data_IF_898973549589
#
_entry.id   IF_898973549589
#
_cell.length_a   1.000
_cell.length_b   1.000
_cell.length_c   1.000
_cell.angle_alpha   90.00
_cell.angle_beta   90.00
_cell.angle_gamma   90.00
#
_symmetry.space_group_name_H-M   'P 1'
#
loop_
_entity.id
_entity.type
_entity.pdbx_description
1 polymer ?
#
# COMPACT_ATOMS: atom_id res chain seq x y z
N UNK A 1 3.17 5.59 -17.25
CA UNK A 1 1.95 4.89 -16.40
C UNK A 1 1.53 5.63 -14.91
N UNK A 2 0.29 5.76 -14.84
CA UNK A 2 -0.13 6.23 -13.39
C UNK A 2 -1.68 5.40 -12.40
N UNK A 3 -1.49 5.61 -11.52
CA UNK A 3 -2.00 4.81 -10.39
C UNK A 3 -2.88 6.15 -9.85
N UNK A 4 -4.23 5.66 -9.63
CA UNK A 4 -4.93 6.78 -8.51
C UNK A 4 -5.96 5.56 -7.77
N UNK A 5 -4.64 5.44 -6.24
CA UNK A 5 -5.18 4.59 -5.20
C UNK A 5 -4.72 4.86 -3.58
N UNK A 6 -5.88 3.83 -2.83
CA UNK A 6 -5.14 4.32 -1.53
C UNK A 6 -4.25 3.23 -1.18
N UNK A 7 -3.55 4.28 -0.59
CA UNK A 7 -2.17 4.15 0.56
C UNK A 7 -2.72 4.01 1.88
N UNK A 8 -2.10 2.87 2.81
CA UNK A 8 -2.38 2.70 3.97
C UNK A 8 -0.91 2.45 5.11
N UNK A 9 -1.16 3.64 5.71
CA UNK A 9 -0.05 3.69 6.72
C UNK A 9 -0.73 3.63 8.14
N UNK A 10 0.11 3.00 9.00
CA UNK A 10 -0.04 2.38 10.33
C UNK A 10 0.40 3.63 11.54
N UNK A 11 0.32 4.87 10.82
CA UNK A 11 0.31 6.36 11.60
C UNK A 11 -0.71 6.90 12.89
N UNK A 12 -0.26 7.83 13.17
CA UNK A 12 -1.70 8.69 13.76
C UNK A 12 -2.21 9.41 13.08
N UNK A 13 -3.39 9.83 13.63
CA UNK A 13 -4.30 10.80 13.06
C UNK A 13 -4.21 12.45 13.46
N UNK A 14 -4.49 12.95 12.55
CA UNK A 14 -4.29 14.45 12.67
C UNK A 14 -5.10 15.37 12.03
N UNK A 15 -5.05 16.63 11.50
CA UNK A 15 -5.79 17.32 10.55
C UNK A 15 -5.39 16.86 9.59
N UNK A 16 -4.44 16.73 9.22
CA UNK A 16 -3.56 16.28 7.70
C UNK A 16 -3.94 15.04 7.10
N UNK A 17 -3.70 13.91 8.36
CA UNK A 17 -3.50 12.75 8.57
C UNK A 17 -4.37 11.77 8.58
N UNK A 18 -4.91 10.72 7.66
CA UNK A 18 -5.90 9.48 7.80
C UNK A 18 -5.06 8.70 7.50
N UNK A 19 -5.41 7.28 8.47
CA UNK A 19 -4.83 6.23 8.23
C UNK A 19 -4.54 5.30 6.95
N UNK A 20 -5.75 5.55 6.20
CA UNK A 20 -6.20 5.40 4.81
C UNK A 20 -6.27 6.87 3.86
N UNK A 21 -5.73 7.00 2.72
CA UNK A 21 -5.43 8.67 2.07
C UNK A 21 -4.97 8.19 0.76
N UNK A 22 -5.60 9.06 -0.52
CA UNK A 22 -5.46 8.81 -1.80
C UNK A 22 -4.79 8.84 -2.24
N UNK A 23 -3.37 8.55 -2.73
CA UNK A 23 -2.66 9.20 -3.59
C UNK A 23 -2.94 9.28 -5.45
N UNK A 24 -1.99 10.09 -5.99
CA UNK A 24 -1.67 9.41 -7.34
C UNK A 24 -0.21 9.33 -7.34
N UNK A 25 0.51 8.11 -7.88
CA UNK A 25 1.32 8.10 -8.33
C UNK A 25 1.46 7.66 -10.36
N UNK A 26 2.74 8.57 -10.35
CA UNK A 26 2.94 8.77 -11.74
C UNK A 26 4.47 8.21 -12.57
N UNK A 27 4.40 7.20 -13.20
CA UNK A 27 6.07 7.18 -13.71
C UNK A 27 6.04 7.17 -15.28
N UNK A 28 6.77 8.08 -15.50
CA UNK A 28 7.27 8.59 -16.75
C UNK A 28 8.35 8.20 -17.83
N UNK A 29 8.87 7.38 -18.57
CA UNK A 29 10.43 6.98 -18.82
C UNK A 29 10.72 8.47 -20.13
N UNK A 30 12.42 8.56 -19.85
CA UNK A 30 13.10 9.32 -20.46
C UNK A 30 12.62 10.63 -20.41
N UNK A 31 12.21 10.89 -18.97
CA UNK A 31 12.12 12.12 -18.49
C UNK A 31 13.27 12.21 -16.78
N UNK A 32 13.46 13.33 -16.11
CA UNK A 32 13.92 13.56 -14.50
C UNK A 32 12.91 14.07 -13.80
N UNK A 33 13.52 14.29 -12.58
CA UNK A 33 12.44 15.46 -11.99
C UNK A 33 12.35 16.63 -12.34
N UNK A 34 12.83 17.30 -13.11
CA UNK A 34 12.49 18.42 -13.88
C UNK A 34 10.94 18.30 -14.76
N UNK A 35 10.90 17.55 -15.75
CA UNK A 35 9.74 17.19 -15.92
C UNK A 35 8.61 16.63 -15.45
N UNK A 36 9.05 16.02 -14.51
CA UNK A 36 7.85 15.85 -13.09
C UNK A 36 7.29 17.30 -11.95
N UNK A 37 8.59 18.21 -12.12
CA UNK A 37 7.84 19.34 -11.85
C UNK A 37 6.79 20.36 -12.87
N UNK A 38 7.43 19.75 -13.92
CA UNK A 38 6.28 20.56 -15.06
C UNK A 38 4.95 19.78 -15.20
N UNK A 39 5.00 19.07 -14.96
CA UNK A 39 3.83 17.87 -14.51
C UNK A 39 3.43 17.98 -13.51
N UNK A 40 3.51 18.16 -12.25
CA UNK A 40 3.00 18.67 -11.25
C UNK A 40 2.08 20.00 -11.07
N UNK A 41 3.15 20.98 -11.56
CA UNK A 41 2.29 22.11 -12.07
C UNK A 41 1.33 22.23 -12.74
N UNK A 42 1.33 22.22 -13.81
CA UNK A 42 0.14 21.81 -14.48
C UNK A 42 -1.28 21.07 -14.43
N UNK A 43 -0.73 19.98 -13.56
CA UNK A 43 -1.96 19.48 -12.69
C UNK A 43 -2.45 19.93 -11.90
N UNK A 44 -2.04 19.98 -11.06
CA UNK A 44 -2.26 21.37 -9.59
C UNK A 44 -3.40 22.85 -10.45
N UNK A 45 -2.71 23.08 -11.04
CA UNK A 45 -3.37 24.60 -11.95
C UNK A 45 -4.39 24.14 -13.03
N UNK A 46 -4.24 22.75 -13.55
CA UNK A 46 -5.79 22.34 -14.36
C UNK A 46 -6.79 22.02 -13.49
N UNK A 47 -6.52 21.47 -12.16
CA UNK A 47 -7.45 20.83 -11.28
C UNK A 47 -7.69 22.14 -10.94
N UNK A 48 -7.22 23.18 -10.30
CA UNK A 48 -7.59 24.17 -9.74
C UNK A 48 -8.62 25.21 -10.74
N UNK A 49 -8.33 25.54 -12.22
CA UNK A 49 -8.71 25.80 -12.83
C UNK A 49 -10.58 25.11 -13.33
N UNK A 50 -10.16 23.83 -13.36
CA UNK A 50 -11.69 22.91 -13.51
C UNK A 50 -12.36 23.39 -12.43
N UNK A 51 -12.06 23.17 -10.99
CA UNK A 51 -12.92 22.95 -9.93
C UNK A 51 -13.30 24.40 -9.30
N UNK A 52 -12.32 25.04 -9.33
CA UNK A 52 -12.66 26.59 -9.08
C UNK A 52 -12.99 27.77 -9.51
N UNK A 53 -12.59 27.53 -11.00
CA UNK A 53 -12.77 28.06 -12.23
C UNK A 53 -11.60 29.64 -12.21
N UNK A 54 -10.58 29.16 -11.27
CA UNK A 54 -9.66 30.26 -11.46
C UNK A 54 -8.33 29.83 -10.77
N UNK A 55 -7.48 30.33 -10.96
CA UNK A 55 -5.77 30.36 -10.73
C UNK A 55 -5.55 31.12 -8.90
N UNK A 56 -6.34 31.91 -8.55
CA UNK A 56 -6.00 32.79 -7.44
C UNK A 56 -7.15 31.81 -6.36
N UNK A 57 -6.45 31.20 -5.38
CA UNK A 57 -7.68 30.78 -5.00
C UNK A 57 -7.57 31.04 -3.28
N UNK A 58 -8.64 31.05 -2.19
CA UNK A 58 -7.62 31.17 -0.83
C UNK A 58 -8.03 29.85 -0.17
N UNK A 59 -6.89 29.80 0.56
CA UNK A 59 -7.27 28.66 1.58
C UNK A 59 -6.64 28.77 2.86
N UNK A 60 -7.52 28.41 3.87
CA UNK A 60 -7.57 29.15 5.81
C UNK A 60 -7.49 30.74 5.41
N UNK A 61 -8.34 31.40 4.71
CA UNK A 61 -7.92 32.49 4.64
C UNK A 61 -6.67 33.35 4.22
N UNK A 62 -6.26 33.04 3.63
CA UNK A 62 -4.97 32.95 2.62
C UNK A 62 -4.54 33.00 1.45
N UNK A 63 -4.27 34.07 0.29
CA UNK A 63 -4.51 34.12 -0.73
C UNK A 63 -3.24 33.01 -1.15
N UNK A 64 -3.61 32.00 -2.23
CA UNK A 64 -2.78 31.23 -2.86
C UNK A 64 -2.77 31.66 -4.75
N UNK A 65 -1.52 31.79 -4.77
CA UNK A 65 -1.55 32.06 -6.54
C UNK A 65 -0.81 30.80 -7.28
N UNK A 66 -1.61 30.19 -7.52
CA UNK A 66 -1.14 29.20 -8.60
C UNK A 66 -0.98 29.48 -10.19
N UNK A 67 -1.23 30.78 -10.53
CA UNK A 67 -1.20 31.12 -11.97
C UNK A 67 0.35 31.33 -11.74
N UNK A 68 1.22 32.29 -11.04
CA UNK A 68 2.38 32.06 -11.26
C UNK A 68 3.31 31.07 -11.22
N UNK A 69 4.48 30.70 -12.29
CA UNK A 69 5.29 29.52 -12.14
C UNK A 69 5.80 29.28 -10.70
N UNK A 70 5.40 28.21 -10.07
CA UNK A 70 5.91 27.96 -8.81
C UNK A 70 7.65 27.70 -8.59
N UNK A 71 7.60 28.79 -7.24
CA UNK A 71 9.20 28.39 -6.69
C UNK A 71 9.91 27.32 -7.01
N UNK A 72 10.98 27.36 -7.87
CA UNK A 72 12.23 26.61 -7.26
C UNK A 72 13.41 26.83 -6.20
N UNK A 73 13.64 26.09 -5.45
CA UNK A 73 14.49 26.64 -4.67
C UNK A 73 15.38 25.07 -3.94
N UNK A 74 16.46 24.83 -3.50
CA UNK A 74 17.70 23.80 -3.46
C UNK A 74 16.77 23.47 -1.47
N UNK A 75 17.24 22.66 -1.15
CA UNK A 75 16.60 22.45 0.08
C UNK A 75 18.18 23.23 0.90
N UNK A 76 19.51 23.36 0.55
CA UNK A 76 20.24 24.12 0.98
C UNK A 76 20.20 25.72 0.92
N UNK A 77 19.73 26.31 -0.36
CA UNK A 77 19.40 27.97 -0.48
C UNK A 77 17.89 27.86 0.78
N UNK A 78 17.19 27.39 0.92
CA UNK A 78 16.05 26.99 1.76
C UNK A 78 16.24 27.11 3.23
N UNK A 79 16.97 26.30 3.54
CA UNK A 79 17.39 26.32 4.94
C UNK A 79 18.45 27.69 5.36
N UNK A 80 19.52 28.02 4.41
CA UNK A 80 20.09 29.25 4.61
C UNK A 80 19.37 30.55 4.44
N UNK A 81 18.32 30.29 3.66
CA UNK A 81 17.46 31.90 3.58
C UNK A 81 16.93 31.80 5.25
N UNK A 82 16.30 30.82 5.78
CA UNK A 82 15.30 30.80 6.73
C UNK A 82 16.17 30.75 8.14
N UNK A 83 17.42 29.65 8.71
CA UNK A 83 17.92 29.42 9.87
C UNK A 83 19.17 30.12 9.32
N UNK A 84 19.79 31.19 8.30
CA UNK A 84 20.67 31.83 8.48
C UNK A 84 22.20 30.52 8.44
N UNK A 85 21.93 29.42 8.25
CA UNK A 85 23.68 28.46 7.98
C UNK A 85 23.20 28.27 6.77
N UNK A 86 24.35 27.99 6.19
CA UNK A 86 24.83 27.56 4.94
C UNK A 86 25.22 26.35 5.28
N UNK A 87 24.99 25.29 4.89
CA UNK A 87 25.03 23.66 5.17
C UNK A 87 25.97 23.10 3.65
N UNK A 88 26.15 24.20 2.16
CA UNK A 88 27.13 24.22 1.69
C UNK A 88 28.48 24.90 1.84
N UNK A 89 28.63 25.16 2.91
CA UNK A 89 30.20 25.51 3.50
C UNK A 89 30.65 24.61 4.31
N UNK A 90 30.49 23.27 4.82
CA UNK A 90 30.72 22.26 5.32
C UNK A 90 29.55 20.74 4.82
N UNK A 91 29.43 20.95 3.22
CA UNK A 91 29.16 19.53 2.51
C UNK A 91 29.62 18.53 3.19
N UNK A 92 28.81 17.66 3.97
CA UNK A 92 29.56 16.17 3.98
C UNK A 92 30.07 16.34 6.16
N UNK A 93 29.88 17.37 6.60
CA UNK A 93 30.91 17.24 7.78
C UNK A 93 29.84 16.86 8.68
N UNK A 94 29.58 15.40 9.45
CA UNK A 94 28.23 15.20 10.27
C UNK A 94 29.18 15.87 11.38
N UNK A 95 30.31 15.77 11.84
CA UNK A 95 30.88 16.44 13.06
C UNK A 95 30.31 18.03 13.43
N UNK A 96 30.24 18.93 12.14
CA UNK A 96 30.28 20.27 11.99
C UNK A 96 28.94 20.54 12.16
N UNK A 97 27.89 19.82 11.23
CA UNK A 97 27.06 19.82 11.17
C UNK A 97 25.96 19.29 12.50
N UNK A 98 26.16 18.37 13.37
CA UNK A 98 25.87 17.86 15.04
C UNK A 98 26.16 19.50 15.62
N UNK A 99 27.16 19.61 15.87
CA UNK A 99 27.78 20.94 16.21
C UNK A 99 26.65 21.81 16.56
N UNK A 100 26.59 22.33 15.42
CA UNK A 100 25.16 23.67 14.78
C UNK A 100 23.80 22.92 15.20
N UNK A 101 23.97 21.88 15.02
CA UNK A 101 22.39 21.62 15.58
C UNK A 101 22.08 21.54 16.76
N UNK A 102 23.34 21.39 17.77
CA UNK A 102 23.01 21.39 19.60
C UNK A 102 23.29 23.01 19.32
N UNK A 103 24.09 23.58 18.74
CA UNK A 103 24.13 25.13 19.38
C UNK A 103 22.61 25.97 19.17
N UNK A 104 21.99 25.26 17.88
CA UNK A 104 20.42 26.09 17.63
C UNK A 104 19.08 25.61 18.42
N UNK A 105 19.85 23.98 19.09
CA UNK A 105 18.83 23.62 19.85
C UNK A 105 17.94 22.33 18.99
N UNK A 106 17.95 21.80 18.06
CA UNK A 106 17.94 20.81 17.25
C UNK A 106 18.18 19.71 17.96
N UNK A 107 17.40 18.72 18.54
CA UNK A 107 17.44 17.33 18.73
C UNK A 107 18.15 16.29 17.42
N UNK A 108 18.98 15.62 17.75
CA UNK A 108 19.55 14.75 16.36
C UNK A 108 19.31 13.16 17.37
N UNK A 109 18.37 12.80 16.20
CA UNK A 109 18.02 11.28 16.79
C UNK A 109 19.45 10.36 16.52
N UNK A 110 19.46 9.37 17.49
CA UNK A 110 20.55 8.69 17.38
C UNK A 110 20.47 7.83 16.23
N UNK A 111 21.89 7.68 15.68
CA UNK A 111 21.75 6.94 14.16
C UNK A 111 21.20 7.57 13.03
N UNK A 112 20.62 9.25 13.48
CA UNK A 112 20.87 10.42 12.29
C UNK A 112 21.85 11.49 12.36
N UNK A 113 22.84 11.39 12.73
CA UNK A 113 23.68 12.09 12.65
C UNK A 113 24.85 12.59 11.41
N UNK A 114 24.08 12.28 10.14
CA UNK A 114 24.86 12.61 8.89
C UNK A 114 24.71 13.89 8.92
N UNK A 115 25.53 14.55 8.05
CA UNK A 115 25.21 16.22 7.58
C UNK A 115 23.56 16.28 6.52
N UNK A 116 23.09 15.53 5.80
CA UNK A 116 22.12 15.04 5.14
C UNK A 116 21.08 14.73 6.47
N UNK A 117 20.96 14.30 7.50
CA UNK A 117 20.40 14.13 8.53
C UNK A 117 19.86 15.47 9.46
N UNK A 118 21.06 16.04 9.24
CA UNK A 118 21.10 17.18 10.27
C UNK A 118 20.28 18.27 9.26
N UNK A 119 20.35 18.33 8.27
CA UNK A 119 19.91 19.53 6.78
C UNK A 119 18.50 19.38 6.90
N UNK A 120 17.99 18.13 6.67
CA UNK A 120 16.82 17.33 7.19
C UNK A 120 16.32 18.57 8.33
N UNK A 121 16.25 18.03 9.42
CA UNK A 121 16.17 18.39 10.25
C UNK A 121 15.98 20.04 10.44
N UNK A 122 16.92 20.39 10.29
CA UNK A 122 17.13 21.94 9.96
C UNK A 122 15.85 22.64 8.79
N UNK A 123 15.48 22.19 8.22
CA UNK A 123 14.47 22.32 6.78
C UNK A 123 12.82 21.56 7.37
N UNK A 124 12.40 21.15 8.31
CA UNK A 124 11.45 20.67 8.85
C UNK A 124 10.81 22.04 10.40
N UNK A 125 12.19 22.11 10.93
CA UNK A 125 11.99 23.38 11.61
C UNK A 125 12.33 24.70 11.74
N UNK A 126 12.83 25.22 10.28
CA UNK A 126 13.21 26.70 9.83
C UNK A 126 12.34 26.72 8.68
N UNK A 127 11.83 25.69 7.85
CA UNK A 127 11.64 26.34 6.52
C UNK A 127 9.70 26.16 5.92
N UNK A 128 9.67 24.80 6.63
CA UNK A 128 8.63 24.22 6.16
C UNK A 128 7.17 25.35 6.34
N UNK A 129 7.11 25.54 7.92
CA UNK A 129 6.25 26.41 8.37
C UNK A 129 6.24 28.32 6.98
N UNK A 130 6.78 28.38 6.60
CA UNK A 130 7.10 29.57 6.15
C UNK A 130 6.81 29.22 4.00
N UNK A 131 6.86 28.27 4.07
CA UNK A 131 6.54 28.18 2.47
C UNK A 131 5.16 28.08 2.11
N UNK A 132 4.45 29.54 1.93
CA UNK A 132 3.62 29.71 2.04
C UNK A 132 2.59 29.66 0.44
N UNK A 133 3.48 29.85 -0.64
CA UNK A 133 3.33 29.85 -1.66
C UNK A 133 3.52 28.81 -2.19
N UNK A 134 3.40 28.00 -3.81
CA UNK A 134 3.41 26.67 -4.19
C UNK A 134 5.17 26.95 -4.83
N UNK A 135 5.50 26.00 -3.73
CA UNK A 135 7.05 25.75 -3.80
C UNK A 135 7.80 24.38 -4.11
N UNK A 136 8.99 24.26 -5.22
CA UNK A 136 9.35 22.94 -5.02
C UNK A 136 10.45 23.37 -4.23
N UNK A 137 10.58 22.39 -3.50
CA UNK A 137 11.86 21.88 -2.54
C UNK A 137 12.99 21.17 -3.23
N UNK A 138 14.33 21.09 -3.63
CA UNK A 138 15.06 20.34 -4.09
C UNK A 138 16.38 20.11 -3.80
N UNK A 139 16.70 18.97 -4.48
CA UNK A 139 18.05 18.25 -3.74
C UNK A 139 18.50 17.94 -2.50
N UNK A 140 17.78 17.22 -2.30
CA UNK A 140 17.77 16.32 -0.74
C UNK A 140 18.67 15.64 -0.90
N UNK A 141 19.20 15.75 0.44
CA UNK A 141 20.18 14.73 0.91
C UNK A 141 20.24 13.01 0.31
N UNK A 142 21.06 11.98 0.13
CA UNK A 142 21.08 10.63 -0.11
C UNK A 142 20.88 9.94 0.93
N UNK A 143 20.98 10.24 2.09
CA UNK A 143 20.78 9.40 3.35
C UNK A 143 18.97 9.49 3.43
N UNK A 144 18.17 10.29 3.11
CA UNK A 144 16.85 10.69 3.21
C UNK A 144 16.61 9.92 2.08
N UNK A 145 17.00 9.59 1.07
CA UNK A 145 16.04 9.29 -1.10
C UNK A 145 16.60 8.03 -0.87
N UNK A 146 15.91 7.05 -0.46
CA UNK A 146 17.07 5.86 -0.89
C UNK A 146 16.52 4.97 -2.21
N UNK A 147 15.67 5.69 -3.04
CA UNK A 147 14.73 5.50 -4.05
C UNK A 147 15.50 6.25 -5.08
N UNK A 148 16.03 7.41 -4.71
CA UNK A 148 16.47 8.82 -6.03
C UNK A 148 17.93 8.37 -6.12
N UNK A 149 18.00 8.63 -7.70
CA UNK A 149 19.15 8.94 -8.58
C UNK A 149 20.03 10.20 -7.74
N UNK A 150 21.24 9.59 -7.31
CA UNK A 150 22.46 10.88 -6.95
C UNK A 150 22.02 12.46 -7.88
N UNK A 151 22.55 13.10 -7.89
CA UNK A 151 22.99 14.47 -8.60
C UNK A 151 24.08 14.77 -9.16
N UNK A 152 24.80 13.86 -10.18
CA UNK A 152 25.49 14.12 -11.09
C UNK A 152 26.87 14.82 -10.83
N UNK A 153 26.60 16.16 -10.50
CA UNK A 153 27.51 17.00 -9.70
C UNK A 153 27.57 17.33 -8.67
N UNK A 154 26.58 17.00 -7.64
CA UNK A 154 26.72 16.49 -6.41
C UNK A 154 26.22 15.34 -5.79
N UNK A 155 27.33 14.09 -5.71
CA UNK A 155 27.01 13.29 -5.33
C UNK A 155 26.25 13.04 -4.08
N UNK A 156 26.37 13.52 -3.35
CA UNK A 156 25.50 13.79 -1.71
C UNK A 156 24.51 14.19 -1.71
N UNK A 157 23.78 14.66 -2.94
CA UNK A 157 22.33 14.80 -2.94
C UNK A 157 21.76 14.27 -4.19
N UNK A 158 20.34 13.98 -3.72
CA UNK A 158 19.99 13.46 -4.60
C UNK A 158 18.81 14.58 -5.94
N UNK A 159 18.37 13.72 -7.12
CA UNK A 159 17.33 14.56 -7.77
C UNK A 159 16.28 14.65 -7.39
N UNK A 160 15.89 14.62 -6.30
CA UNK A 160 14.47 14.40 -5.72
C UNK A 160 13.71 16.22 -5.54
N UNK A 161 12.61 16.56 -5.20
CA UNK A 161 11.87 17.38 -4.59
C UNK A 161 10.68 16.99 -4.54
N UNK A 162 10.41 18.04 -2.94
CA UNK A 162 8.68 18.05 -3.08
C UNK A 162 7.96 19.10 -2.91
N UNK A 163 7.15 19.01 -2.64
CA UNK A 163 6.01 20.50 -3.71
C UNK A 163 5.51 20.85 -1.77
N UNK A 164 5.39 21.83 -1.58
CA UNK A 164 4.91 22.67 -0.63
C UNK A 164 4.34 23.59 -1.03
N UNK A 165 2.90 24.04 0.10
CA UNK A 165 1.64 25.17 0.02
C UNK A 165 1.54 25.03 1.53
N UNK A 166 1.14 26.37 1.69
CA UNK A 166 0.92 26.77 2.67
C UNK A 166 1.82 25.64 4.33
N UNK A 167 2.87 25.82 4.14
CA UNK A 167 3.71 24.50 5.18
C UNK A 167 3.07 23.17 5.01
N UNK A 168 2.51 22.79 4.46
CA UNK A 168 2.40 21.22 4.18
C UNK A 168 2.68 20.42 2.57
N UNK A 169 3.46 19.52 2.69
CA UNK A 169 3.79 18.51 1.40
C UNK A 169 2.81 18.53 0.64
N UNK A 170 2.66 18.53 -0.72
CA UNK A 170 1.52 17.88 -1.72
C UNK A 170 1.92 16.62 -2.63
N UNK A 171 3.28 17.09 -2.75
CA UNK A 171 3.96 15.85 -3.61
C UNK A 171 5.40 15.66 -3.32
N UNK A 172 5.46 14.52 -3.59
CA UNK A 172 7.06 13.81 -4.05
C UNK A 172 7.40 13.48 -4.66
N UNK A 173 8.64 13.41 -5.46
CA UNK A 173 9.05 13.03 -7.04
C UNK A 173 10.52 13.15 -7.48
N UNK A 174 10.76 12.25 -7.78
CA UNK A 174 12.33 12.39 -8.24
C UNK A 174 12.55 11.41 -9.82
N UNK A 175 14.21 11.67 -9.81
CA UNK A 175 14.46 11.21 -10.98
C UNK A 175 14.72 9.78 -10.20
N UNK A 176 13.80 8.30 -11.10
CA UNK A 176 14.35 7.27 -10.38
C UNK A 176 15.40 6.73 -10.18
N UNK A 177 16.17 5.97 -8.91
CA UNK A 177 17.36 5.21 -9.20
C UNK A 177 16.80 3.85 -9.65
N UNK A 178 17.60 4.29 -10.75
CA UNK A 178 17.57 2.63 -12.12
C UNK A 178 18.44 1.62 -12.20
N UNK A 179 19.53 2.24 -11.38
CA UNK A 179 20.72 1.21 -11.52
C UNK A 179 20.49 0.25 -10.03
N UNK A 180 20.28 -1.33 -10.48
CA UNK A 180 20.35 -2.14 -9.58
C UNK A 180 21.72 -2.39 -8.41
N UNK A 181 22.59 -1.97 -8.40
CA UNK A 181 23.81 -1.78 -7.73
C UNK A 181 23.78 -1.04 -6.80
N UNK A 182 23.40 0.10 -6.81
CA UNK A 182 22.71 1.26 -5.69
C UNK A 182 21.93 1.31 -5.47
N UNK A 183 21.10 0.35 -5.63
CA UNK A 183 19.53 0.37 -4.95
C UNK A 183 20.00 -0.91 -4.20
N UNK A 184 20.45 -1.92 -4.40
CA UNK A 184 20.37 -2.85 -3.25
C UNK A 184 21.59 -2.61 -2.21
N UNK A 185 22.80 -1.43 -2.63
CA UNK A 185 23.27 -0.52 -1.47
C UNK A 185 22.91 0.21 -0.24
N UNK A 186 22.00 0.72 -0.88
CA UNK A 186 20.84 1.83 -0.13
C UNK A 186 19.74 0.89 0.65
N UNK A 187 19.08 -0.22 -0.19
CA UNK A 187 18.08 -1.63 1.07
C UNK A 187 19.50 -1.93 2.20
N UNK A 188 20.82 -2.70 1.78
CA UNK A 188 21.30 -3.03 2.77
C UNK A 188 21.69 -2.11 4.17
N UNK A 189 21.85 -0.67 3.24
CA UNK A 189 21.68 0.54 4.50
C UNK A 189 20.83 0.78 5.29
N UNK A 190 19.46 0.62 5.01
CA UNK A 190 18.02 0.76 5.28
C UNK A 190 17.78 -0.41 6.37
N UNK A 191 18.04 -1.64 5.95
CA UNK A 191 17.83 -2.63 7.01
C UNK A 191 19.01 -2.20 8.19
N UNK A 192 19.67 -2.24 7.94
CA UNK A 192 21.25 -1.36 8.91
C UNK A 192 20.70 -0.19 10.49
N UNK A 193 19.76 0.81 9.72
CA UNK A 193 19.11 1.57 10.11
C UNK A 193 17.42 1.11 10.72
N UNK A 194 16.96 -0.19 10.18
CA UNK A 194 15.66 -0.83 11.26
C UNK A 194 16.58 -1.55 11.74
N UNK A 195 17.30 -1.84 12.23
CA UNK A 195 18.20 -2.75 13.15
C UNK A 195 18.77 -2.37 14.14
N UNK A 196 19.22 -1.15 13.52
CA UNK A 196 19.10 -0.01 15.05
C UNK A 196 17.93 1.12 15.90
N UNK A 197 16.46 -0.04 15.14
CA UNK A 197 15.28 0.62 15.95
C UNK A 197 14.74 1.42 15.10
N UNK A 198 14.91 1.68 13.51
CA UNK A 198 13.94 2.89 12.67
C UNK A 198 12.91 2.04 12.25
N UNK A 199 12.00 2.07 12.99
CA UNK A 199 10.54 0.94 12.37
C UNK A 199 9.91 1.78 10.85
N UNK A 200 10.20 2.87 10.32
CA UNK A 200 10.09 3.13 8.64
C UNK A 200 10.91 2.85 7.76
N UNK A 201 12.13 2.20 8.30
CA UNK A 201 13.51 2.25 7.28
C UNK A 201 13.01 1.14 6.26
N UNK A 202 13.12 1.07 5.26
CA UNK A 202 12.88 0.06 4.08
C UNK A 202 13.18 -1.37 4.21
N UNK A 203 12.46 -2.00 3.53
CA UNK A 203 12.85 -3.43 3.55
C UNK A 203 13.32 -3.75 2.19
N UNK A 204 14.66 -4.90 2.11
CA UNK A 204 15.02 -5.22 0.78
C UNK A 204 13.67 -6.09 0.30
N UNK A 205 13.48 -5.55 -1.09
CA UNK A 205 12.62 -6.34 -1.91
C UNK A 205 13.40 -6.82 -3.27
N UNK A 206 13.79 -7.99 -3.01
CA UNK A 206 14.38 -8.78 -4.23
C UNK A 206 13.82 -9.10 -5.50
N UNK A 207 12.55 -8.80 -5.50
CA UNK A 207 11.92 -9.04 -6.53
C UNK A 207 12.07 -7.80 -7.68
N UNK A 208 11.52 -6.58 -6.75
CA UNK A 208 12.31 -5.36 -7.11
C UNK A 208 13.76 -4.62 -7.85
N UNK A 209 14.55 -5.65 -6.97
CA UNK A 209 15.97 -5.42 -7.33
C UNK A 209 16.21 -6.40 -9.23
N UNK A 210 15.58 -7.65 -9.02
CA UNK A 210 15.83 -8.50 -9.60
C UNK A 210 14.89 -7.61 -11.53
N UNK A 211 13.86 -6.86 -10.74
CA UNK A 211 13.45 -6.00 -12.04
C UNK A 211 14.43 -5.18 -12.54
N UNK A 212 15.12 -4.36 -11.76
CA UNK A 212 15.89 -3.83 -11.99
C UNK A 212 17.10 -3.86 -12.88
N UNK A 213 17.36 -5.32 -12.67
CA UNK A 213 18.91 -5.96 -13.77
C UNK A 213 17.93 -5.87 -14.78
N UNK A 214 16.99 -6.57 -15.16
CA UNK A 214 16.35 -6.30 -16.38
C UNK A 214 16.77 -5.25 -17.50
N UNK A 215 16.61 -4.19 -16.89
CA UNK A 215 17.15 -2.69 -16.91
C UNK A 215 15.84 -2.09 -17.11
N UNK A 216 15.58 -1.01 -16.38
CA UNK A 216 14.66 0.19 -16.34
C UNK A 216 15.47 1.80 -16.81
N UNK A 217 14.46 2.07 -18.00
CA UNK A 217 14.67 3.00 -18.45
C UNK A 217 15.13 4.42 -17.26
N UNK A 218 15.71 5.32 -17.70
CA UNK A 218 15.73 6.84 -16.79
C UNK A 218 14.08 7.14 -17.34
N UNK A 219 13.72 7.46 -15.78
CA UNK A 219 12.19 7.51 -15.06
C UNK A 219 12.55 8.59 -14.66
N UNK A 220 11.45 9.92 -14.44
CA UNK A 220 10.80 10.49 -13.81
C UNK A 220 9.50 9.42 -12.81
N UNK A 221 9.66 9.70 -11.13
CA UNK A 221 8.33 9.44 -10.47
C UNK A 221 7.62 10.86 -10.15
N UNK A 222 6.36 10.72 -9.75
CA UNK A 222 5.61 12.06 -8.47
C UNK A 222 4.42 10.90 -7.97
N UNK A 223 4.79 11.29 -6.83
CA UNK A 223 3.38 10.75 -6.18
C UNK A 223 2.97 12.23 -5.50
N UNK A 224 1.58 12.57 -6.22
CA UNK A 224 0.32 13.50 -5.25
C UNK A 224 -0.47 13.34 -4.29
N UNK A 225 -0.27 13.56 -3.23
CA UNK A 225 -1.60 13.55 -1.87
C UNK A 225 -2.33 14.09 -2.51
N UNK A 226 -3.53 13.61 -2.71
CA UNK A 226 -4.72 14.13 -3.86
C UNK A 226 -5.79 14.53 -2.85
N UNK A 227 -5.96 14.06 -1.23
CA UNK A 227 -6.94 14.40 -0.59
C UNK A 227 -6.16 15.84 0.30
N UNK A 228 -4.91 15.67 0.38
CA UNK A 228 -4.56 17.23 0.76
C UNK A 228 -4.90 18.37 -0.38
N UNK A 229 -4.66 18.20 -2.32
CA UNK A 229 -5.12 18.69 -2.74
C UNK A 229 -6.83 19.30 -3.01
N UNK A 230 -7.71 18.62 -2.71
CA UNK A 230 -8.80 18.89 -2.42
C UNK A 230 -8.97 19.47 -1.45
N UNK A 231 -8.21 19.42 0.11
CA UNK A 231 -8.49 20.29 1.09
C UNK A 231 -7.92 21.36 0.53
N UNK A 232 -7.00 22.02 -0.50
CA UNK A 232 -6.99 23.18 -1.01
C UNK A 232 -7.44 23.66 -1.67
N UNK A 233 -8.16 23.41 -2.62
CA UNK A 233 -9.03 23.41 -3.55
C UNK A 233 -10.63 24.20 -3.48
N UNK A 234 -10.72 23.19 -1.83
CA UNK A 234 -12.11 23.10 -1.50
C UNK A 234 -12.13 24.45 -0.35
N UNK A 235 -10.83 25.03 0.27
CA UNK A 235 -10.70 25.56 1.84
C UNK A 235 -11.18 24.82 2.88
N UNK A 236 -10.70 23.65 2.81
CA UNK A 236 -10.97 22.73 3.76
C UNK A 236 -9.53 21.98 4.95
N UNK A 237 -9.99 23.08 5.85
CA UNK A 237 -9.11 23.00 7.03
C UNK A 237 -8.94 21.75 7.66
N UNK A 238 -9.28 20.61 7.46
CA UNK A 238 -9.18 19.07 7.75
C UNK A 238 -9.70 18.14 6.61
N UNK A 239 -8.68 17.51 6.55
CA UNK A 239 -8.32 15.85 5.59
C UNK A 239 -9.87 14.89 5.38
N UNK A 240 -10.39 15.32 7.09
CA UNK A 240 -11.78 15.12 8.06
C UNK A 240 -12.61 14.96 6.98
N UNK A 241 -12.84 16.29 6.50
CA UNK A 241 -13.79 17.71 5.29
C UNK A 241 -13.46 16.80 4.31
N UNK A 242 -12.52 16.63 3.28
CA UNK A 242 -12.71 15.56 2.50
C UNK A 242 -12.76 14.02 1.97
N UNK A 243 -12.85 13.58 3.00
CA UNK A 243 -12.81 11.82 3.13
C UNK A 243 -14.70 11.73 3.84
N UNK A 244 -14.94 10.84 3.17
CA UNK A 244 -17.10 10.58 3.14
C UNK A 244 -17.02 10.01 4.65
N UNK A 245 -16.06 9.08 4.57
CA UNK A 245 -15.95 8.55 6.16
C UNK A 245 -14.42 8.20 7.00
N UNK A 246 -14.17 8.97 7.19
CA UNK A 246 -12.36 9.25 7.80
C UNK A 246 -12.60 8.50 9.26
N UNK A 247 -11.13 8.08 9.52
CA UNK A 247 -11.33 7.03 10.82
C UNK A 247 -11.14 8.23 11.81
N UNK A 248 -12.58 7.20 12.56
CA UNK A 248 -12.20 8.07 13.78
C UNK A 248 -11.85 7.59 15.17
N UNK A 249 -11.99 8.21 16.39
CA UNK A 249 -11.11 7.29 17.76
C UNK A 249 -12.45 6.44 17.87
N UNK A 250 -12.99 5.76 18.25
CA UNK A 250 -13.89 4.68 19.42
C UNK A 250 -14.84 5.74 20.48
N UNK A 251 -15.81 6.05 20.20
CA UNK A 251 -16.39 6.63 21.20
C UNK A 251 -16.57 6.47 22.72
N UNK A 252 -15.82 4.65 22.87
CA UNK A 252 -15.54 4.82 24.38
C UNK A 252 -14.03 4.10 24.71
N UNK A 253 -13.67 4.43 23.92
CA UNK A 253 -12.21 3.41 23.71
C UNK A 253 -12.66 1.99 22.67
N UNK A 254 -11.71 1.33 22.90
CA UNK A 254 -12.02 -0.32 22.50
C UNK A 254 -12.20 -0.90 23.59
N UNK A 255 -14.03 -0.90 24.16
CA UNK A 255 -14.30 -1.57 25.23
C UNK A 255 -13.91 -3.00 25.19
N UNK A 256 -13.55 -3.85 25.93
CA UNK A 256 -12.25 -5.10 26.33
C UNK A 256 -14.34 -6.05 26.11
N UNK A 257 -15.77 -5.37 26.08
CA UNK A 257 -16.49 -5.80 26.00
C UNK A 257 -17.16 -6.57 24.75
N UNK A 258 -16.75 -6.01 23.99
CA UNK A 258 -16.75 -6.15 22.37
C UNK A 258 -15.77 -6.43 21.47
N UNK A 259 -15.33 -7.89 21.68
CA UNK A 259 -14.19 -8.77 21.35
C UNK A 259 -13.05 -8.62 20.82
N UNK A 260 -12.92 -6.98 20.29
CA UNK A 260 -11.48 -6.17 20.11
C UNK A 260 -10.68 -6.18 21.13
N UNK A 261 -10.20 -7.26 21.69
CA UNK A 261 -8.98 -7.41 22.35
C UNK A 261 -7.89 -6.53 22.15
N UNK A 262 -7.72 -4.95 22.76
CA UNK A 262 -6.31 -4.71 23.18
C UNK A 262 -5.38 -5.53 23.72
N UNK A 263 -5.61 -6.74 23.32
CA UNK A 263 -4.26 -7.24 23.05
C UNK A 263 -2.92 -6.15 22.29
N UNK A 264 -2.01 -6.26 22.07
CA UNK A 264 -1.27 -6.17 20.65
C UNK A 264 -1.52 -7.27 19.76
N UNK A 265 -2.33 -7.56 19.28
CA UNK A 265 -2.35 -8.09 17.90
C UNK A 265 -0.94 -8.08 17.46
N UNK A 266 0.16 -8.93 18.19
CA UNK A 266 0.99 -9.25 16.91
C UNK A 266 0.27 -9.54 15.92
N UNK A 267 0.47 -8.69 14.78
CA UNK A 267 0.24 -9.63 13.21
C UNK A 267 0.65 -10.61 13.41
N UNK A 268 -0.05 -11.99 13.54
CA UNK A 268 0.24 -12.75 13.75
C UNK A 268 1.40 -13.39 12.85
N UNK A 269 2.68 -13.22 13.51
CA UNK A 269 3.80 -14.11 13.50
C UNK A 269 3.77 -15.44 13.79
N UNK A 270 2.54 -15.75 12.44
CA UNK A 270 3.14 -17.16 11.33
C UNK A 270 4.59 -15.40 11.00
N UNK A 271 5.86 -15.88 11.51
CA UNK A 271 6.50 -16.13 10.48
C UNK A 271 6.44 -16.59 9.59
N UNK A 272 6.03 -16.35 8.23
CA UNK A 272 5.98 -17.30 7.27
C UNK A 272 6.32 -18.59 7.24
N UNK A 273 5.21 -19.31 7.68
CA UNK A 273 5.28 -20.50 8.21
C UNK A 273 6.34 -20.96 6.94
N UNK A 274 7.34 -21.48 7.21
CA UNK A 274 7.96 -21.99 6.30
C UNK A 274 7.21 -23.28 5.85
N UNK A 275 6.44 -23.10 5.09
CA UNK A 275 5.65 -24.58 5.01
C UNK A 275 6.16 -25.07 3.77
N UNK A 276 6.51 -26.47 4.67
CA UNK A 276 8.00 -26.92 4.39
C UNK A 276 7.33 -28.18 3.03
N UNK A 277 7.48 -27.72 2.26
CA UNK A 277 6.48 -28.33 0.86
C UNK A 277 7.49 -29.94 0.11
N UNK A 278 8.63 -29.45 0.87
CA UNK A 278 9.66 -30.83 0.34
C UNK A 278 8.90 -32.06 0.55
N UNK A 279 8.15 -32.50 1.79
CA UNK A 279 7.48 -33.60 2.01
C UNK A 279 6.15 -33.51 1.47
N UNK A 280 5.45 -32.98 0.47
CA UNK A 280 4.33 -33.07 -0.57
C UNK A 280 3.77 -33.57 -1.66
N UNK A 281 3.71 -34.95 -1.80
CA UNK A 281 3.70 -35.35 -2.97
C UNK A 281 2.52 -35.21 -3.62
N UNK A 282 3.02 -34.24 -4.62
CA UNK A 282 2.56 -33.47 -5.95
C UNK A 282 1.81 -35.13 -7.01
N UNK A 283 0.21 -35.50 -6.79
CA UNK A 283 -0.57 -36.09 -7.70
C UNK A 283 0.55 -35.95 -9.54
N UNK A 284 0.34 -36.68 -10.14
CA UNK A 284 0.94 -37.22 -11.77
C UNK A 284 -0.46 -36.62 -12.36
N UNK A 285 -0.02 -34.97 -12.91
CA UNK A 285 -1.34 -34.54 -13.89
C UNK A 285 -2.23 -35.69 -14.52
N UNK A 286 -3.32 -35.57 -14.79
CA UNK A 286 -4.53 -36.62 -14.78
C UNK A 286 -4.43 -36.42 -16.67
N UNK A 287 -4.22 -37.73 -17.05
CA UNK A 287 -3.59 -38.41 -18.02
C UNK A 287 -4.48 -38.08 -19.23
N UNK A 288 -5.76 -38.33 -18.96
CA UNK A 288 -6.84 -37.86 -19.90
C UNK A 288 -7.18 -36.28 -19.99
N UNK A 289 -6.55 -35.51 -21.13
CA UNK A 289 -7.01 -33.93 -21.27
C UNK A 289 -8.37 -34.13 -21.57
N UNK A 290 -8.98 -32.48 -20.53
CA UNK A 290 -10.25 -32.37 -20.43
C UNK A 290 -10.44 -31.16 -22.15
N UNK A 291 -11.03 -31.15 -22.97
CA UNK A 291 -11.00 -30.03 -24.03
C UNK A 291 -11.94 -28.54 -23.78
N UNK A 292 -11.47 -27.40 -24.19
CA UNK A 292 -11.83 -26.68 -23.51
C UNK A 292 -13.32 -26.38 -23.57
N UNK A 293 -14.13 -27.18 -24.64
CA UNK A 293 -15.87 -26.85 -24.92
C UNK A 293 -16.00 -27.36 -23.72
N UNK A 294 -15.49 -28.90 -23.17
CA UNK A 294 -16.51 -29.76 -22.41
C UNK A 294 -16.10 -28.96 -20.83
N UNK A 295 -15.20 -28.04 -20.73
CA UNK A 295 -14.65 -27.58 -18.99
C UNK A 295 -15.20 -26.25 -19.23
N UNK A 296 -15.21 -25.23 -20.36
CA UNK A 296 -16.07 -24.08 -20.66
C UNK A 296 -17.32 -24.52 -19.90
N UNK A 297 -18.18 -25.55 -20.19
CA UNK A 297 -19.44 -25.51 -20.09
C UNK A 297 -19.61 -25.68 -18.73
N UNK A 298 -18.75 -26.19 -17.25
CA UNK A 298 -19.21 -26.11 -16.24
C UNK A 298 -19.40 -24.63 -15.82
N UNK A 299 -20.58 -24.35 -14.84
CA UNK A 299 -20.69 -23.14 -14.12
C UNK A 299 -20.25 -23.03 -12.73
N UNK A 300 -18.83 -22.58 -12.96
CA UNK A 300 -18.37 -22.46 -11.35
C UNK A 300 -19.15 -21.19 -10.86
N UNK A 301 -19.31 -20.84 -9.61
CA UNK A 301 -20.16 -20.20 -8.85
C UNK A 301 -19.01 -19.84 -7.46
N UNK A 302 -19.21 -18.70 -6.94
CA UNK A 302 -19.21 -18.00 -5.73
C UNK A 302 -20.44 -18.67 -4.57
N UNK A 303 -20.81 -19.70 -3.63
CA UNK A 303 -21.70 -19.85 -3.17
C UNK A 303 -21.18 -19.44 -1.85
N UNK A 304 -22.58 -18.73 -1.02
CA UNK A 304 -22.52 -18.83 0.15
C UNK A 304 -23.00 -19.91 1.05
N UNK A 305 -22.51 -20.46 2.16
CA UNK A 305 -23.30 -21.41 3.18
C UNK A 305 -24.16 -20.76 3.88
N UNK A 306 -25.27 -21.15 3.92
CA UNK A 306 -26.19 -21.06 4.45
C UNK A 306 -26.78 -21.95 5.61
N UNK A 307 -26.65 -23.55 5.14
CA UNK A 307 -27.10 -24.18 6.91
C UNK A 307 -25.68 -25.10 6.00
N UNK A 308 -24.93 -25.77 7.37
CA UNK A 308 -24.27 -27.20 7.29
C UNK A 308 -24.36 -27.88 7.94
N UNK A 309 -24.85 -29.47 7.71
CA UNK A 309 -24.95 -30.29 8.85
C UNK A 309 -24.89 -31.52 8.55
N UNK A 310 -24.28 -32.83 9.63
CA UNK A 310 -23.85 -33.85 9.11
C UNK A 310 -24.64 -34.51 8.94
N UNK A 311 -24.98 -34.98 7.64
CA UNK A 311 -26.02 -36.44 7.19
C UNK A 311 -26.40 -37.81 7.99
N UNK A 312 -27.11 -37.69 8.62
CA UNK A 312 -27.69 -38.93 8.90
C UNK A 312 -27.03 -40.40 9.15
N UNK A 313 -26.67 -40.90 9.66
CA UNK A 313 -25.98 -42.51 9.37
C UNK A 313 -24.92 -42.76 8.41
N UNK A 314 -24.36 -41.32 7.96
CA UNK A 314 -22.73 -40.91 7.38
C UNK A 314 -21.99 -40.44 7.98
N UNK A 315 -20.89 -41.28 8.39
CA UNK A 315 -19.89 -41.13 8.85
C UNK A 315 -18.47 -39.46 7.69
N UNK A 316 -19.22 -39.55 6.87
CA UNK A 316 -18.19 -38.82 5.68
C UNK A 316 -18.89 -37.68 4.84
N UNK A 317 -20.13 -37.51 5.46
CA UNK A 317 -20.55 -36.94 4.35
C UNK A 317 -21.18 -35.46 5.39
N UNK A 318 -21.62 -34.12 4.50
CA UNK A 318 -21.78 -32.95 5.20
C UNK A 318 -22.85 -32.49 4.14
N UNK A 319 -24.19 -32.08 4.61
CA UNK A 319 -24.96 -31.44 3.56
C UNK A 319 -25.18 -29.95 3.82
N UNK A 320 -24.74 -29.05 3.02
CA UNK A 320 -24.84 -27.75 2.88
C UNK A 320 -26.28 -27.95 2.06
N UNK A 321 -26.76 -26.53 2.67
CA UNK A 321 -27.73 -25.17 1.42
C UNK A 321 -26.98 -24.19 1.59
N UNK A 322 -26.84 -23.58 0.45
CA UNK A 322 -26.37 -23.01 -0.37
C UNK A 322 -26.98 -21.70 -0.30
N UNK A 323 -26.64 -20.43 -1.28
CA UNK A 323 -26.82 -19.77 -1.84
C UNK A 323 -25.83 -19.63 -3.02
N UNK A 324 -26.31 -19.33 -4.02
CA UNK A 324 -25.53 -19.40 -5.38
C UNK A 324 -26.42 -18.37 -6.28
N UNK A 325 -27.16 -17.14 -5.56
CA UNK A 325 -27.60 -16.25 -6.62
C UNK A 325 -28.87 -16.12 -7.13
N UNK A 326 -29.32 -17.40 -7.54
CA UNK A 326 -30.31 -18.08 -8.28
C UNK A 326 -31.96 -17.64 -7.54
N UNK A 327 -31.51 -17.41 -6.20
CA UNK A 327 -32.81 -17.01 -5.52
C UNK A 327 -33.60 -17.97 -4.85
N UNK A 328 -33.00 -19.57 -5.02
CA UNK A 328 -33.30 -20.50 -4.38
C UNK A 328 -32.33 -21.15 -3.87
N UNK A 329 -32.32 -22.17 -2.82
CA UNK A 329 -31.59 -22.90 -2.09
C UNK A 329 -31.20 -23.95 -2.68
N UNK A 330 -29.81 -24.04 -2.83
CA UNK A 330 -29.05 -25.13 -3.65
C UNK A 330 -28.83 -26.18 -2.50
N UNK A 331 -29.03 -27.17 -2.50
CA UNK A 331 -28.29 -28.81 -1.77
C UNK A 331 -27.37 -29.25 -2.28
N UNK A 332 -26.26 -29.40 -1.61
CA UNK A 332 -24.81 -30.13 -2.28
C UNK A 332 -23.88 -31.26 -1.03
N UNK A 333 -24.07 -32.53 -1.42
CA UNK A 333 -23.54 -33.10 -0.33
C UNK A 333 -21.94 -33.53 -0.65
N UNK A 334 -21.27 -33.18 0.55
CA UNK A 334 -19.71 -33.03 0.26
C UNK A 334 -19.01 -34.26 1.21
N UNK A 335 -17.97 -35.17 0.62
CA UNK A 335 -17.05 -36.11 1.18
C UNK A 335 -16.27 -35.57 2.30
N UNK A 336 -16.50 -34.61 2.74
CA UNK A 336 -15.53 -33.62 4.03
C UNK A 336 -15.64 -33.60 5.24
N UNK A 337 -16.79 -34.57 5.83
CA UNK A 337 -17.17 -34.25 7.11
C UNK A 337 -15.59 -35.07 8.07
N UNK A 338 -14.85 -35.76 7.07
CA UNK A 338 -13.53 -35.74 8.08
C UNK A 338 -12.29 -34.65 8.58
N UNK A 339 -12.79 -33.80 8.10
CA UNK A 339 -11.80 -32.55 7.81
C UNK A 339 -12.40 -31.07 8.16
N UNK A 340 -13.90 -31.11 8.26
CA UNK A 340 -14.45 -29.76 8.77
C UNK A 340 -15.26 -30.43 9.51
N UNK A 341 -15.82 -29.52 10.44
CA UNK A 341 -16.79 -29.68 11.38
C UNK A 341 -18.34 -28.21 10.81
N UNK A 342 -19.44 -29.12 10.83
CA UNK A 342 -20.76 -28.35 10.00
C UNK A 342 -20.29 -26.33 10.64
N UNK A 343 -20.28 -26.59 11.61
CA UNK A 343 -19.95 -25.03 12.01
C UNK A 343 -19.18 -23.99 11.55
N UNK A 344 -18.16 -24.52 11.28
CA UNK A 344 -16.86 -23.75 10.56
C UNK A 344 -17.51 -23.36 9.11
N UNK A 345 -18.38 -23.82 8.53
CA UNK A 345 -18.33 -23.80 7.38
C UNK A 345 -19.54 -23.13 6.80
N UNK A 346 -20.31 -22.39 8.05
CA UNK A 346 -21.79 -21.75 7.97
C UNK A 346 -21.30 -20.36 7.87
N UNK A 347 -21.85 -19.65 6.83
CA UNK A 347 -21.40 -17.93 6.73
C UNK A 347 -20.39 -18.34 5.57
N UNK A 348 -19.51 -19.45 5.19
CA UNK A 348 -17.99 -18.96 4.49
C UNK A 348 -18.51 -19.07 3.00
N UNK A 349 -17.52 -18.29 1.93
CA UNK A 349 -18.17 -18.62 0.54
C UNK A 349 -17.26 -19.47 0.15
N UNK A 350 -17.66 -20.20 -1.29
CA UNK A 350 -17.05 -21.73 -1.37
C UNK A 350 -17.26 -21.55 -2.65
N UNK A 351 -16.21 -22.52 -3.22
CA UNK A 351 -16.34 -22.49 -5.35
C UNK A 351 -17.39 -23.51 -5.23
N UNK A 352 -18.20 -23.57 -5.79
CA UNK A 352 -18.75 -24.85 -6.40
C UNK A 352 -19.05 -24.89 -7.93
N UNK A 353 -19.58 -26.30 -8.47
CA UNK A 353 -19.93 -26.23 -10.12
C UNK A 353 -21.59 -26.11 -9.68
N UNK A 354 -22.22 -25.54 -9.97
CA UNK A 354 -23.57 -24.95 -10.60
C UNK A 354 -24.78 -25.85 -11.24
N UNK A 355 -23.97 -26.13 -12.23
CA UNK A 355 -24.92 -26.87 -13.45
C UNK A 355 -24.98 -28.32 -13.49
N UNK A 356 -23.98 -29.45 -13.02
CA UNK A 356 -24.05 -30.59 -12.71
C UNK A 356 -25.72 -30.99 -12.63
N UNK A 357 -26.02 -32.20 -12.95
CA UNK A 357 -27.18 -32.78 -12.91
C UNK A 357 -27.62 -33.49 -11.59
N UNK A 358 -28.64 -33.53 -11.02
CA UNK A 358 -28.78 -34.15 -9.65
C UNK A 358 -28.39 -35.57 -9.32
N UNK A 359 -27.71 -35.95 -8.50
CA UNK A 359 -26.92 -37.24 -7.99
C UNK A 359 -27.90 -37.49 -6.82
N UNK A 360 -28.27 -38.34 -6.73
CA UNK A 360 -28.73 -39.31 -5.58
C UNK A 360 -27.91 -39.62 -4.34
N UNK A 361 -27.51 -38.86 -3.72
CA UNK A 361 -27.12 -39.46 -2.27
C UNK A 361 -27.42 -39.83 -0.96
N UNK A 362 -27.83 -41.22 -0.20
CA UNK A 362 -28.21 -41.16 0.78
C UNK A 362 -29.75 -40.98 1.04
N UNK A 363 -30.77 -40.99 -0.05
CA UNK A 363 -31.69 -40.33 -0.37
C UNK A 363 -32.12 -38.86 -0.12
N UNK A 364 -31.23 -38.18 -0.63
CA UNK A 364 -30.81 -36.61 -0.62
C UNK A 364 -30.07 -36.63 -1.92
N UNK A 365 -30.70 -35.61 -2.89
CA UNK A 365 -30.48 -34.74 -4.24
C UNK A 365 -29.31 -34.12 -4.09
N UNK A 366 -27.93 -34.02 -4.41
CA UNK A 366 -26.82 -33.10 -4.52
C UNK A 366 -27.25 -32.94 -5.76
N UNK A 367 -26.56 -31.18 -5.86
CA UNK A 367 -27.53 -30.23 -7.31
C UNK A 367 -25.78 -29.99 -7.42
N UNK A 368 -25.28 -30.86 -7.08
CA UNK A 368 -23.29 -29.65 -8.00
C UNK A 368 -22.50 -30.51 -6.81
N UNK A 369 -21.17 -30.07 -6.90
CA UNK A 369 -20.24 -29.97 -6.50
C UNK A 369 -19.44 -29.05 -5.74
N UNK A 370 -18.90 -28.89 -4.70
CA UNK A 370 -17.92 -28.11 -3.93
C UNK A 370 -16.48 -28.78 -4.62
N UNK A 371 -15.86 -27.43 -4.62
CA UNK A 371 -14.20 -28.05 -5.10
C UNK A 371 -13.19 -27.40 -4.03
N UNK A 372 -12.37 -28.38 -4.22
CA UNK A 372 -11.34 -28.64 -2.80
C UNK A 372 -10.08 -28.90 -3.77
N UNK A 373 -9.35 -28.23 -2.54
CA UNK A 373 -7.55 -29.04 -3.38
C UNK A 373 -7.53 -30.47 -2.13
N UNK A 374 -6.97 -31.04 -2.73
CA UNK A 374 -6.23 -32.61 -1.80
C UNK A 374 -4.62 -32.44 -2.18
N UNK A 375 -3.95 -33.00 -1.34
CA UNK A 375 -2.18 -33.30 -1.44
C UNK A 375 -2.50 -34.41 -0.23
N UNK A 376 -1.19 -34.88 -0.30
CA UNK A 376 -0.98 -36.14 0.39
C UNK A 376 1.00 -35.66 1.15
N UNK A 377 1.02 -35.27 2.62
CA UNK A 377 1.51 -35.04 3.21
C UNK A 377 2.36 -36.07 4.08
N UNK A 378 3.29 -36.57 4.58
CA UNK A 378 3.69 -37.71 5.30
C UNK A 378 3.31 -38.58 5.42
N UNK A 379 2.47 -39.25 4.27
CA UNK A 379 1.60 -40.10 3.78
C UNK A 379 -0.07 -39.93 4.50
N UNK A 380 -0.45 -39.07 4.50
CA UNK A 380 -1.81 -38.81 5.31
C UNK A 380 -2.45 -38.05 3.78
N UNK A 381 -3.87 -37.89 3.48
CA UNK A 381 -4.31 -37.06 2.72
C UNK A 381 -5.06 -35.87 3.42
N UNK A 382 -4.36 -34.59 3.50
CA UNK A 382 -5.29 -33.49 3.52
C UNK A 382 -5.95 -32.99 2.79
N UNK A 383 -7.31 -32.19 2.77
CA UNK A 383 -8.08 -31.86 2.34
C UNK A 383 -8.66 -30.25 2.46
N UNK A 384 -8.40 -29.27 1.97
CA UNK A 384 -9.06 -28.21 1.64
C UNK A 384 -9.78 -27.49 0.87
N UNK A 385 -11.08 -27.03 1.45
CA UNK A 385 -12.43 -26.93 0.75
C UNK A 385 -11.82 -25.35 0.27
N UNK A 386 -11.70 -25.11 -1.27
CA UNK A 386 -11.67 -23.49 -1.97
C UNK A 386 -12.94 -22.88 -1.29
N UNK A 387 -12.41 -22.13 -0.29
CA UNK A 387 -13.23 -20.80 0.40
C UNK A 387 -12.50 -20.01 -0.27
N UNK A 388 -13.26 -18.70 -0.28
CA UNK A 388 -12.70 -17.57 -0.82
C UNK A 388 -13.13 -15.95 -0.16
N UNK A 389 -13.12 -15.11 -0.42
CA UNK A 389 -13.42 -13.78 0.41
C UNK A 389 -14.89 -13.58 0.59
N UNK A 390 -15.11 -13.72 1.55
CA UNK A 390 -16.88 -13.68 2.18
C UNK A 390 -16.99 -12.34 1.84
N UNK A 391 -16.85 -11.13 0.94
CA UNK A 391 -17.60 -9.99 0.15
C UNK A 391 -17.52 -10.68 -0.99
N UNK A 392 -17.64 -11.52 -1.48
CA UNK A 392 -17.81 -11.96 -3.34
C UNK A 392 -19.25 -12.50 -2.60
N UNK A 393 -20.48 -11.65 -3.54
CA UNK A 393 -21.56 -11.82 -4.29
C UNK A 393 -21.82 -13.09 -4.11
N UNK A 394 -22.85 -13.82 -3.64
CA UNK A 394 -23.39 -14.93 -4.12
C UNK A 394 -23.78 -15.21 -5.05
N UNK A 395 -23.19 -16.13 -6.01
CA UNK A 395 -23.76 -16.61 -7.38
C UNK A 395 -22.79 -15.41 -8.97
N UNK A 396 -21.35 -14.86 -8.08
CA UNK A 396 -20.49 -15.19 -9.13
C UNK A 396 -19.77 -15.56 -9.96
N UNK A 397 -19.72 -14.98 -10.52
CA UNK A 397 -18.63 -16.13 -11.93
C UNK A 397 -17.06 -16.05 -11.89
N UNK A 398 -16.83 -17.43 -12.00
CA UNK A 398 -15.66 -17.77 -12.15
C UNK A 398 -15.19 -17.93 -13.77
N UNK A 399 -14.16 -17.05 -14.20
CA UNK A 399 -13.75 -17.26 -15.23
C UNK A 399 -12.59 -17.46 -16.07
#
# INVERSE_FOLDING_TARGET
>A
MYEIGRNFRNEGMDVRHNPEFTCIELYQAYTDYHGMMDIAEALIRQAAQDACGTLHITYCGTDIDLETPFARMTMVEAVKKFSGIDFAEFMSDNEKAVAIAKEKGIEVQNGKETWGDVLNSFFEEFVEKNLVQPTFIMDYPVEISPLTKRKPDCPVLTERFELFIMGGEYGNAYSELNDPIDQMQRFEAQMKLREAGDDEANMIDHDFVTALEYGMPPTGGLGIGIDRLVMLLTDSYSIRDVLLFPTMKPLNGVKDEIGVNAQPIESPKAEPEKIDFSKVEIEPLFKDFVDFETFSKSDFRAVKVLACEAVPKSKKLLKFTLDDGTGTERTILSGIHAYYEPEELVGKTCIAITNLPPRPMMGIDSCGMLISAVHHEEGEEKLHLLMVDDHIPAGAKLY
#
